data_IF_617704251331
#
_entry.id   IF_617704251331
#
_cell.length_a   1.000
_cell.length_b   1.000
_cell.length_c   1.000
_cell.angle_alpha   90.00
_cell.angle_beta   90.00
_cell.angle_gamma   90.00
#
_symmetry.space_group_name_H-M   'P 1'
#
loop_
_entity.id
_entity.type
_entity.pdbx_description
1 polymer ?
#
# COMPACT_ATOMS: atom_id res chain seq x y z
N UNK A 1 -22.11 6.44 -28.65
CA UNK A 1 -23.74 6.05 -28.05
C UNK A 1 -23.00 6.04 -26.33
N UNK A 2 -23.50 6.73 -25.57
CA UNK A 2 -22.73 7.02 -23.77
C UNK A 2 -23.95 6.22 -23.17
N UNK A 3 -23.39 5.26 -22.52
CA UNK A 3 -23.93 4.49 -21.79
C UNK A 3 -24.11 4.75 -20.23
N UNK A 4 -25.04 4.88 -19.97
CA UNK A 4 -25.68 5.41 -18.35
C UNK A 4 -24.22 5.03 -17.41
N UNK A 5 -23.79 5.92 -17.04
CA UNK A 5 -22.43 5.66 -15.96
C UNK A 5 -22.39 4.39 -15.18
N UNK A 6 -24.01 4.04 -14.48
CA UNK A 6 -24.08 2.64 -14.01
C UNK A 6 -24.22 1.57 -14.49
N UNK A 7 -23.94 1.54 -15.92
CA UNK A 7 -24.22 0.35 -16.71
C UNK A 7 -23.18 -0.54 -16.93
N UNK A 8 -23.54 -1.56 -16.69
CA UNK A 8 -22.23 -2.66 -17.39
C UNK A 8 -21.74 -2.62 -18.22
N UNK A 9 -20.49 -2.51 -18.37
CA UNK A 9 -19.51 -2.87 -19.69
C UNK A 9 -19.35 -3.87 -20.16
N UNK A 10 -18.79 -4.18 -21.13
CA UNK A 10 -18.18 -5.91 -21.93
C UNK A 10 -16.83 -5.41 -21.55
N UNK A 11 -15.91 -6.41 -22.09
CA UNK A 11 -14.65 -6.78 -21.62
C UNK A 11 -14.31 -5.92 -22.94
N UNK A 12 -15.05 -5.96 -24.21
CA UNK A 12 -14.87 -5.09 -25.22
C UNK A 12 -14.25 -3.69 -25.05
N UNK A 13 -15.53 -3.40 -24.75
CA UNK A 13 -15.48 -2.02 -23.71
C UNK A 13 -14.76 -1.40 -22.86
N UNK A 14 -14.47 -2.46 -22.09
CA UNK A 14 -13.26 -1.56 -21.13
C UNK A 14 -12.22 -1.67 -21.60
N UNK A 15 -11.80 -2.45 -22.99
CA UNK A 15 -10.51 -2.64 -22.90
C UNK A 15 -10.70 -1.45 -24.20
N UNK A 16 -11.34 -1.05 -24.61
CA UNK A 16 -11.34 0.66 -25.82
C UNK A 16 -11.22 1.27 -24.86
N UNK A 17 -11.79 1.89 -23.76
CA UNK A 17 -12.23 2.99 -23.07
C UNK A 17 -10.93 3.05 -22.11
N UNK A 18 -9.94 2.24 -22.06
CA UNK A 18 -8.40 2.31 -21.39
C UNK A 18 -7.29 2.09 -22.11
N UNK A 19 -8.01 1.50 -23.58
CA UNK A 19 -6.83 1.58 -24.52
C UNK A 19 -5.36 0.08 -23.81
N UNK A 20 -6.08 -0.70 -23.54
CA UNK A 20 -5.84 -1.90 -23.30
C UNK A 20 -6.26 -3.33 -24.03
N UNK A 21 -5.56 -4.36 -24.41
CA UNK A 21 -5.91 -5.41 -25.31
C UNK A 21 -6.99 -6.43 -24.08
N UNK A 22 -7.59 -6.84 -24.42
CA UNK A 22 -8.79 -7.80 -24.13
C UNK A 22 -8.15 -8.88 -22.94
N UNK A 23 -6.85 -9.54 -23.44
CA UNK A 23 -6.42 -10.46 -22.69
C UNK A 23 -5.45 -10.19 -21.93
N UNK A 24 -4.92 -8.70 -21.76
CA UNK A 24 -4.26 -8.03 -19.95
C UNK A 24 -5.32 -8.14 -19.42
N UNK A 25 -6.97 -7.72 -19.60
CA UNK A 25 -8.17 -7.83 -18.93
C UNK A 25 -8.60 -9.12 -18.09
N UNK A 26 -8.26 -10.00 -19.04
CA UNK A 26 -8.48 -11.48 -19.10
C UNK A 26 -7.23 -11.98 -17.76
N UNK A 27 -6.17 -11.52 -18.34
CA UNK A 27 -4.82 -11.38 -16.96
C UNK A 27 -5.09 -11.26 -15.65
N UNK A 28 -5.54 -9.48 -15.74
CA UNK A 28 -5.73 -9.05 -14.64
C UNK A 28 -6.80 -9.73 -13.33
N UNK A 29 -7.72 -10.17 -14.43
CA UNK A 29 -9.03 -11.05 -13.61
C UNK A 29 -8.33 -12.27 -12.85
N UNK A 30 -7.22 -13.01 -13.28
CA UNK A 30 -6.23 -13.89 -12.24
C UNK A 30 -5.84 -13.41 -11.03
N UNK A 31 -5.69 -12.08 -11.40
CA UNK A 31 -4.40 -10.92 -10.51
C UNK A 31 -4.87 -10.81 -9.47
N UNK A 32 -5.92 -10.01 -9.18
CA UNK A 32 -6.88 -8.95 -8.82
C UNK A 32 -8.25 -9.82 -8.31
N UNK A 33 -8.05 -10.37 -7.31
CA UNK A 33 -9.04 -10.99 -6.74
C UNK A 33 -10.41 -10.47 -6.59
N UNK A 34 -10.19 -8.66 -6.46
CA UNK A 34 -11.24 -8.00 -6.12
C UNK A 34 -12.23 -7.36 -7.61
N UNK A 35 -11.32 -8.04 -8.83
CA UNK A 35 -12.34 -7.79 -10.56
C UNK A 35 -13.15 -9.34 -10.57
N UNK A 36 -14.11 -8.80 -10.14
CA UNK A 36 -15.16 -10.18 -10.33
C UNK A 36 -16.46 -9.92 -11.27
N UNK A 37 -16.20 -10.42 -12.96
CA UNK A 37 -16.66 -10.21 -13.94
C UNK A 37 -18.20 -11.07 -13.92
N UNK A 38 -19.42 -10.45 -13.92
CA UNK A 38 -20.40 -11.62 -14.07
C UNK A 38 -20.18 -12.18 -15.70
N UNK A 39 -20.30 -13.40 -15.48
CA UNK A 39 -20.47 -14.20 -16.39
C UNK A 39 -22.16 -14.61 -16.77
N UNK A 40 -22.63 -14.26 -17.96
CA UNK A 40 -24.01 -14.33 -18.49
C UNK A 40 -23.41 -15.49 -19.30
N UNK A 41 -24.80 -16.17 -19.90
CA UNK A 41 -24.52 -17.28 -20.90
C UNK A 41 -24.26 -17.10 -22.30
N UNK A 42 -22.94 -17.81 -22.69
CA UNK A 42 -22.59 -17.40 -23.90
C UNK A 42 -21.47 -16.96 -23.81
N UNK A 43 -20.32 -16.94 -22.58
CA UNK A 43 -18.93 -16.65 -21.79
C UNK A 43 -18.95 -15.38 -21.67
N UNK A 44 -19.99 -14.37 -22.10
CA UNK A 44 -19.57 -12.70 -22.16
C UNK A 44 -19.22 -12.34 -20.97
N UNK A 45 -18.33 -11.80 -20.04
CA UNK A 45 -18.04 -10.96 -18.97
C UNK A 45 -18.28 -9.50 -19.32
N UNK A 46 -19.09 -9.06 -18.04
CA UNK A 46 -19.79 -7.99 -17.68
C UNK A 46 -19.08 -7.47 -16.54
N UNK A 47 -18.33 -6.19 -16.75
CA UNK A 47 -17.64 -5.41 -15.11
C UNK A 47 -18.81 -4.57 -14.81
N UNK A 48 -18.93 -4.28 -13.47
CA UNK A 48 -19.62 -3.27 -12.84
C UNK A 48 -19.05 -2.30 -13.12
N UNK A 49 -19.49 -1.01 -12.79
CA UNK A 49 -18.89 0.08 -12.99
C UNK A 49 -17.69 0.09 -12.06
N UNK A 50 -17.88 -0.13 -10.57
CA UNK A 50 -17.40 -0.31 -9.51
C UNK A 50 -15.38 -0.48 -9.84
N UNK A 51 -16.02 -1.65 -11.01
CA UNK A 51 -14.99 -2.73 -10.93
C UNK A 51 -14.07 -1.65 -12.32
N UNK A 52 -14.47 -1.03 -12.86
CA UNK A 52 -14.15 0.03 -14.45
C UNK A 52 -13.40 0.57 -13.48
N UNK A 53 -13.66 1.50 -12.58
CA UNK A 53 -13.16 2.25 -11.95
C UNK A 53 -11.72 2.00 -11.13
N UNK A 54 -12.11 0.67 -10.50
CA UNK A 54 -10.98 -0.03 -9.87
C UNK A 54 -9.88 -0.71 -11.25
N UNK A 55 -10.10 -1.00 -12.10
CA UNK A 55 -9.48 -1.27 -13.12
C UNK A 55 -8.32 -0.19 -13.69
N UNK A 56 -9.48 1.05 -13.65
CA UNK A 56 -8.49 2.64 -14.29
C UNK A 56 -7.43 2.94 -12.76
N UNK A 57 -7.75 2.70 -11.92
CA UNK A 57 -6.80 2.57 -10.65
C UNK A 57 -5.67 1.81 -11.13
N UNK A 58 -5.59 0.47 -11.39
CA UNK A 58 -4.65 -0.79 -11.05
C UNK A 58 -3.61 -0.48 -12.82
N UNK A 59 -4.79 0.43 -13.68
CA UNK A 59 -4.00 0.66 -15.18
C UNK A 59 -2.81 2.03 -14.53
N UNK A 60 -3.23 2.75 -13.84
CA UNK A 60 -2.59 3.85 -13.62
C UNK A 60 -1.21 3.57 -12.65
N UNK A 61 -1.70 2.90 -11.89
CA UNK A 61 -0.72 2.26 -10.97
C UNK A 61 0.45 0.85 -11.81
N UNK A 62 0.32 0.50 -12.41
CA UNK A 62 0.98 -0.36 -13.68
C UNK A 62 2.04 0.27 -14.72
N UNK A 63 1.13 1.39 -15.27
CA UNK A 63 1.58 1.80 -16.52
C UNK A 63 1.67 3.46 -16.32
N UNK A 64 1.52 4.03 -15.64
CA UNK A 64 1.94 5.57 -15.45
C UNK A 64 2.90 5.15 -14.09
N UNK A 65 2.68 4.86 -12.91
CA UNK A 65 3.88 4.91 -11.89
C UNK A 65 4.58 3.61 -11.87
N UNK A 66 4.56 2.87 -12.81
CA UNK A 66 5.11 1.46 -13.06
C UNK A 66 5.49 0.86 -11.55
N UNK A 67 4.66 0.79 -10.99
CA UNK A 67 4.23 -0.69 -9.86
C UNK A 67 4.64 -1.90 -11.02
N UNK A 68 4.93 -2.79 -9.69
CA UNK A 68 4.88 -4.23 -10.32
C UNK A 68 3.29 -4.23 -10.25
N UNK A 69 2.71 -5.70 -10.32
CA UNK A 69 2.07 -6.36 -9.79
C UNK A 69 1.85 -7.41 -8.71
N UNK A 70 2.33 -7.52 -7.87
CA UNK A 70 3.02 -7.28 -6.61
C UNK A 70 2.74 -6.36 -5.56
N UNK A 71 3.29 -5.42 -6.34
CA UNK A 71 3.42 -4.13 -5.81
C UNK A 71 1.66 -3.67 -5.29
N UNK A 72 0.95 -3.22 -6.76
CA UNK A 72 -0.60 -3.38 -6.38
C UNK A 72 -1.47 -3.73 -5.66
N UNK A 73 -0.97 -5.07 -5.71
CA UNK A 73 -2.18 -6.15 -4.92
C UNK A 73 -1.03 -6.29 -3.23
N UNK A 74 -0.42 -5.35 -2.85
CA UNK A 74 0.30 -4.94 -1.81
C UNK A 74 -0.82 -4.01 -1.19
N UNK A 75 -0.95 -2.74 -1.92
CA UNK A 75 -1.47 -1.81 -1.78
C UNK A 75 -3.12 -2.01 -1.30
N UNK A 76 -3.63 -2.89 -2.35
CA UNK A 76 -4.98 -2.87 -1.64
C UNK A 76 -5.57 -3.82 -1.13
N UNK A 77 -4.56 -4.78 -0.57
CA UNK A 77 -4.77 -5.44 0.97
C UNK A 77 -4.22 -4.33 2.19
N UNK A 78 -3.50 -3.27 1.68
CA UNK A 78 -3.14 -2.48 3.04
C UNK A 78 -4.63 -1.59 3.08
N UNK A 79 -4.76 -0.93 2.03
CA UNK A 79 -5.19 0.27 1.78
C UNK A 79 -6.64 0.45 1.45
N UNK A 80 -7.27 -0.53 0.50
CA UNK A 80 -8.48 -1.24 0.22
C UNK A 80 -8.67 -1.14 -1.27
N UNK A 81 -9.72 -1.19 -1.90
CA UNK A 81 -10.08 -0.77 -3.08
C UNK A 81 -10.20 0.72 -3.43
N UNK A 82 -10.81 1.36 -2.50
CA UNK A 82 -10.92 3.01 -2.48
C UNK A 82 -10.03 3.97 -2.77
N UNK A 83 -8.62 3.48 -1.92
CA UNK A 83 -7.64 3.68 -2.49
C UNK A 83 -7.01 3.93 -3.73
N UNK A 84 -6.95 2.76 -4.46
CA UNK A 84 -6.79 2.88 -5.93
C UNK A 84 -7.41 3.58 -6.77
N UNK A 85 -8.93 3.58 -6.60
CA UNK A 85 -10.14 3.91 -7.01
C UNK A 85 -9.64 6.11 -7.20
N UNK A 86 -9.32 5.84 -5.89
CA UNK A 86 -8.93 7.34 -5.41
C UNK A 86 -7.52 7.94 -6.47
N UNK A 87 -7.14 7.13 -6.61
CA UNK A 87 -5.73 7.58 -7.27
C UNK A 87 -5.99 7.64 -8.85
N UNK A 88 -6.92 6.98 -8.91
CA UNK A 88 -7.46 6.43 -10.80
C UNK A 88 -7.82 7.66 -11.01
N UNK A 89 -8.83 8.26 -10.43
CA UNK A 89 -9.64 9.77 -10.60
C UNK A 89 -8.71 10.68 -10.74
N UNK A 90 -7.37 10.57 -9.58
CA UNK A 90 -6.59 11.30 -9.64
C UNK A 90 -7.47 12.61 -8.52
N UNK A 91 -8.10 11.88 -7.03
CA UNK A 91 -8.40 12.67 -6.13
C UNK A 91 -7.24 12.45 -4.94
N UNK A 92 -6.29 13.65 -5.30
CA UNK A 92 -4.95 13.30 -4.06
C UNK A 92 -5.86 13.45 -2.59
N UNK A 93 -7.00 14.43 -2.69
CA UNK A 93 -7.49 14.88 -1.23
C UNK A 93 -8.30 13.49 -0.37
N UNK A 94 -8.82 12.53 -1.27
CA UNK A 94 -9.38 11.38 -0.87
C UNK A 94 -8.28 10.35 -0.46
N UNK A 95 -6.89 10.57 -1.16
CA UNK A 95 -6.01 9.80 -1.22
C UNK A 95 -5.55 9.94 0.07
N UNK A 96 -5.21 11.27 0.78
CA UNK A 96 -4.40 11.62 1.81
C UNK A 96 -5.57 11.44 2.81
N UNK A 97 -6.95 11.35 2.66
CA UNK A 97 -7.56 11.39 4.25
C UNK A 97 -7.94 9.46 4.13
N UNK A 98 -7.24 8.79 3.51
CA UNK A 98 -7.25 7.20 3.54
C UNK A 98 -6.14 7.17 4.22
N UNK A 99 -4.64 7.81 3.90
CA UNK A 99 -3.68 7.85 4.19
C UNK A 99 -3.68 7.89 5.74
N UNK A 100 -4.44 8.95 5.91
CA UNK A 100 -4.45 9.57 7.28
C UNK A 100 -5.34 8.75 8.42
N UNK A 101 -6.24 8.51 8.13
CA UNK A 101 -7.12 7.43 8.76
C UNK A 101 -6.46 5.82 9.21
N UNK A 102 -5.74 5.45 7.76
CA UNK A 102 -4.73 4.64 8.34
C UNK A 102 -3.26 5.03 9.25
N UNK A 103 -3.20 5.87 9.34
CA UNK A 103 -1.89 6.27 10.34
C UNK A 103 -2.32 6.33 11.45
N UNK A 104 -3.77 6.94 11.63
CA UNK A 104 -4.18 7.15 13.36
C UNK A 104 -4.91 5.81 13.82
N UNK A 105 -5.34 4.67 12.71
CA UNK A 105 -5.26 3.08 13.28
C UNK A 105 -4.37 2.70 13.63
N UNK A 106 -3.04 3.24 12.69
CA UNK A 106 -1.73 1.89 13.49
C UNK A 106 -1.20 3.11 14.57
N UNK A 107 -1.40 3.87 15.10
CA UNK A 107 -0.78 4.37 16.41
C UNK A 107 -1.42 3.86 17.46
N UNK A 108 -0.36 2.92 18.48
CA UNK A 108 -0.74 1.92 19.61
C UNK A 108 -0.93 3.00 20.38
N UNK A 109 -2.15 2.56 21.30
CA UNK A 109 -2.33 2.34 23.06
C UNK A 109 -1.07 2.73 23.38
N UNK A 110 -0.10 3.52 23.90
CA UNK A 110 0.72 3.67 24.62
C UNK A 110 0.89 4.97 24.41
N UNK A 111 -0.29 5.90 25.07
CA UNK A 111 -0.15 6.86 25.82
C UNK A 111 -1.02 7.17 27.33
N UNK A 112 -1.13 5.92 28.29
CA UNK A 112 -1.67 6.84 29.11
C UNK A 112 -1.40 5.74 30.92
N UNK A 113 -0.43 5.90 30.58
CA UNK A 113 0.30 5.69 32.24
C UNK A 113 0.69 6.62 32.94
N UNK A 114 -0.41 7.45 33.59
CA UNK A 114 0.03 8.20 34.81
C UNK A 114 0.38 7.77 36.22
N UNK A 115 1.27 7.82 36.64
CA UNK A 115 1.85 7.23 37.90
C UNK A 115 0.88 8.25 38.64
N UNK A 116 -0.07 7.93 40.24
CA UNK A 116 -0.44 7.95 41.18
C UNK A 116 0.29 7.27 42.60
N UNK A 117 0.97 7.76 43.05
CA UNK A 117 1.28 6.93 44.41
C UNK A 117 -0.41 7.42 44.95
N UNK A 118 -0.20 5.76 46.17
CA UNK A 118 -0.20 6.02 47.41
C UNK A 118 -0.42 4.56 48.18
N UNK A 119 0.34 4.08 48.65
CA UNK A 119 0.50 3.27 49.79
C UNK A 119 -0.92 3.01 50.78
N UNK A 120 -1.28 1.43 50.63
CA UNK A 120 -1.24 0.62 51.73
C UNK A 120 -1.94 -0.69 51.52
N UNK A 121 -1.43 -1.30 51.64
CA UNK A 121 -1.45 -2.97 51.81
C UNK A 121 -0.49 -3.80 52.47
N UNK A 122 -0.79 -4.52 53.39
CA UNK A 122 0.33 -5.29 54.40
C UNK A 122 0.37 -6.93 54.29
N UNK A 123 1.33 -7.57 53.91
CA UNK A 123 1.85 -8.50 54.89
C UNK A 123 1.42 -10.11 53.49
N UNK A 124 2.62 -10.63 53.47
CA UNK A 124 3.49 -11.57 53.57
C UNK A 124 2.71 -12.86 52.82
N UNK A 125 3.53 -13.45 52.15
CA UNK A 125 4.54 -14.49 52.34
C UNK A 125 5.37 -15.70 50.94
N UNK A 126 6.46 -15.88 51.85
CA UNK A 126 8.14 -16.20 50.86
C UNK A 126 8.14 -17.25 49.74
N UNK A 127 9.23 -16.67 49.07
CA UNK A 127 10.35 -17.83 48.06
C UNK A 127 9.70 -18.87 46.78
N UNK A 128 10.28 -18.95 46.23
CA UNK A 128 11.66 -19.36 45.74
C UNK A 128 12.25 -18.93 44.58
N UNK A 129 13.46 -18.77 44.15
CA UNK A 129 13.75 -19.36 42.91
C UNK A 129 14.52 -20.61 42.82
N UNK A 130 14.75 -20.98 42.24
CA UNK A 130 15.79 -22.46 41.93
C UNK A 130 16.30 -22.08 40.82
N UNK A 131 17.98 -21.91 40.66
CA UNK A 131 18.40 -21.75 39.41
C UNK A 131 18.61 -23.17 39.22
N UNK A 132 18.86 -23.69 38.03
CA UNK A 132 19.59 -24.37 37.76
C UNK A 132 20.74 -23.98 35.71
N UNK A 133 21.28 -23.72 35.81
CA UNK A 133 22.56 -24.04 34.50
C UNK A 133 22.41 -25.34 34.42
N UNK A 134 22.37 -25.04 32.69
CA UNK A 134 23.33 -25.90 32.01
C UNK A 134 24.00 -25.58 31.01
N UNK A 135 25.36 -25.44 30.69
CA UNK A 135 26.31 -24.13 30.08
C UNK A 135 26.44 -25.56 28.83
N UNK A 136 26.14 -24.95 27.83
CA UNK A 136 26.38 -25.40 26.27
C UNK A 136 26.87 -24.22 25.45
N UNK A 137 28.38 -24.20 25.23
CA UNK A 137 29.17 -23.54 24.08
C UNK A 137 29.03 -24.12 23.05
N UNK A 138 28.37 -23.03 22.16
CA UNK A 138 28.20 -22.74 20.98
C UNK A 138 28.11 -21.86 19.88
N UNK A 139 28.96 -20.84 19.93
CA UNK A 139 29.60 -19.71 18.46
C UNK A 139 28.84 -20.47 17.68
N UNK A 140 27.81 -19.63 17.26
CA UNK A 140 27.27 -19.14 15.88
C UNK A 140 26.24 -17.81 15.60
N UNK A 141 27.12 -16.65 14.69
CA UNK A 141 26.27 -16.37 14.62
C UNK A 141 24.58 -15.66 14.65
N UNK A 142 24.85 -14.32 15.58
CA UNK A 142 24.06 -13.48 15.38
C UNK A 142 23.54 -13.35 14.59
N UNK A 143 22.15 -13.74 13.56
CA UNK A 143 20.94 -13.35 12.67
C UNK A 143 19.93 -12.96 13.63
N UNK A 144 19.55 -12.31 14.72
CA UNK A 144 18.70 -11.95 14.77
C UNK A 144 17.16 -10.57 13.94
N UNK A 145 16.21 -11.16 13.49
CA UNK A 145 15.59 -10.61 12.89
C UNK A 145 15.54 -9.27 13.25
N UNK A 146 16.11 -8.65 11.93
CA UNK A 146 16.00 -7.42 11.33
C UNK A 146 15.01 -6.42 11.60
N UNK A 147 14.73 -5.41 13.03
CA UNK A 147 13.71 -4.71 12.65
C UNK A 147 13.55 -4.11 11.67
N UNK A 148 12.16 -3.69 11.36
CA UNK A 148 12.13 -2.79 10.28
C UNK A 148 11.57 -0.95 10.86
N UNK A 149 12.79 -0.81 11.26
CA UNK A 149 12.97 0.86 11.37
C UNK A 149 12.84 1.68 10.22
N UNK A 150 11.35 1.10 9.42
CA UNK A 150 11.00 1.75 8.03
C UNK A 150 10.44 3.02 8.25
N UNK A 151 10.77 4.35 8.91
CA UNK A 151 9.96 5.47 9.17
C UNK A 151 10.83 6.63 9.24
N UNK A 152 12.07 6.49 9.27
CA UNK A 152 12.80 8.15 8.71
C UNK A 152 13.61 7.66 7.40
N UNK A 153 13.70 8.24 6.20
CA UNK A 153 14.76 8.26 5.61
C UNK A 153 16.27 8.52 6.20
N UNK A 154 17.15 7.97 6.30
CA UNK A 154 18.37 7.97 6.31
C UNK A 154 18.74 9.41 6.51
N UNK A 155 19.70 10.13 6.98
CA UNK A 155 19.96 11.04 6.85
C UNK A 155 21.19 11.01 5.22
N UNK A 156 21.55 9.96 5.32
CA UNK A 156 22.18 10.01 3.97
C UNK A 156 21.74 9.54 2.64
N UNK A 157 20.34 8.91 2.79
CA UNK A 157 19.64 8.83 1.71
C UNK A 157 19.00 9.86 1.48
N UNK A 158 18.63 11.11 2.45
CA UNK A 158 17.79 12.19 2.60
C UNK A 158 18.93 13.16 1.40
N UNK A 159 20.40 13.17 1.85
CA UNK A 159 21.30 14.21 1.38
C UNK A 159 21.39 13.87 -0.14
N UNK A 160 21.70 12.27 -0.67
CA UNK A 160 21.67 11.79 -1.90
C UNK A 160 20.17 12.49 -2.68
N UNK A 161 19.36 12.20 -2.39
CA UNK A 161 17.93 12.80 -2.92
C UNK A 161 17.89 14.16 -3.41
N UNK A 162 18.44 14.99 -2.00
CA UNK A 162 18.67 16.46 -1.99
C UNK A 162 19.52 16.60 -3.33
N UNK A 163 20.77 15.88 -3.51
CA UNK A 163 21.35 16.50 -4.44
C UNK A 163 20.84 15.79 -6.19
N UNK A 164 20.63 14.56 -6.24
CA UNK A 164 19.64 13.97 -7.44
C UNK A 164 18.47 15.22 -7.58
N UNK A 165 18.00 15.64 -6.90
CA UNK A 165 16.81 16.76 -7.05
C UNK A 165 17.68 18.17 -7.61
N UNK A 166 18.61 18.30 -7.27
CA UNK A 166 19.70 19.87 -7.51
C UNK A 166 20.12 19.72 -9.23
N UNK A 167 20.76 18.25 -9.14
CA UNK A 167 21.14 17.43 -10.71
C UNK A 167 19.91 18.14 -11.90
N UNK A 168 19.30 17.57 -11.21
CA UNK A 168 17.18 17.34 -12.26
C UNK A 168 17.04 19.12 -12.40
N UNK A 169 16.82 19.88 -11.48
CA UNK A 169 16.56 21.20 -11.24
C UNK A 169 17.72 22.00 -12.12
N UNK A 170 18.64 21.42 -12.54
CA UNK A 170 20.32 22.14 -13.21
C UNK A 170 19.86 22.38 -14.71
N UNK A 171 19.66 20.51 -15.15
CA UNK A 171 19.67 19.82 -16.10
C UNK A 171 17.86 20.77 -17.00
N UNK A 172 16.77 21.02 -16.19
CA UNK A 172 15.75 21.83 -16.39
C UNK A 172 15.90 23.04 -17.16
N UNK A 173 16.68 23.84 -16.07
CA UNK A 173 17.36 24.94 -16.18
C UNK A 173 18.03 25.22 -17.66
N UNK A 174 18.78 24.22 -17.68
CA UNK A 174 19.66 24.53 -18.96
C UNK A 174 18.78 23.77 -20.57
N UNK A 175 17.71 23.12 -20.26
CA UNK A 175 16.78 22.97 -21.29
C UNK A 175 15.99 24.41 -21.74
N UNK A 176 15.17 25.06 -20.74
CA UNK A 176 14.49 26.22 -20.88
C UNK A 176 15.50 27.37 -21.44
N UNK A 177 17.00 27.28 -21.22
CA UNK A 177 17.66 28.48 -22.17
C UNK A 177 17.85 28.26 -23.46
N UNK A 178 17.79 26.72 -24.01
CA UNK A 178 17.66 26.09 -25.51
C UNK A 178 16.30 26.56 -26.43
N UNK A 179 15.32 26.87 -25.52
CA UNK A 179 14.29 26.49 -25.72
C UNK A 179 13.89 28.56 -26.23
#
# INVERSE_FOLDING_TARGET
MDKSPDAFRTISEVAEDLDLPQHVLRFWETRFTQIKPMKRGGGRRYYRPQDVELIKGIRHMLYDQGYTIKGVQKLLRENGNHFLVAIGNGDMAAVEAIAQRRQAEQVPLTAAAQPRGDEDALVGQPKVKPSRRFFGLGKSDDEGPVQPDASKLSRDNRALLQEALFDLLECKRLLDQVR
#
